data_IF_632928843302
#
_entry.id   IF_632928843302
#
_cell.length_a   1.000
_cell.length_b   1.000
_cell.length_c   1.000
_cell.angle_alpha   90.00
_cell.angle_beta   90.00
_cell.angle_gamma   90.00
#
_symmetry.space_group_name_H-M   'P 1'
#
loop_
_entity.id
_entity.type
_entity.pdbx_description
1 polymer ?
#
# COMPACT_ATOMS: atom_id res chain seq x y z
N UNK A 1 10.10 6.35 24.46
CA UNK A 1 9.92 6.74 23.21
C UNK A 1 10.47 5.44 22.80
N UNK A 2 10.18 4.87 21.56
CA UNK A 2 10.72 3.61 21.20
C UNK A 2 10.94 4.30 19.65
N UNK A 3 12.84 3.72 19.73
CA UNK A 3 12.92 3.95 18.60
C UNK A 3 12.55 3.38 16.86
N UNK A 4 11.95 3.85 15.48
CA UNK A 4 11.52 3.08 14.91
C UNK A 4 12.83 2.80 13.82
N UNK A 5 13.27 1.61 13.12
CA UNK A 5 14.25 0.68 12.29
C UNK A 5 13.55 0.14 11.08
N UNK A 6 13.72 1.51 10.31
CA UNK A 6 12.84 1.26 8.88
C UNK A 6 14.04 0.60 7.71
N UNK A 7 14.63 -1.04 8.00
CA UNK A 7 15.05 -1.46 7.25
C UNK A 7 16.56 -0.94 6.76
N UNK A 8 17.48 -0.01 7.36
CA UNK A 8 18.60 0.50 6.85
C UNK A 8 19.25 0.78 8.59
N UNK A 9 21.16 0.45 7.89
CA UNK A 9 21.68 0.84 8.95
C UNK A 9 21.95 1.97 9.50
N UNK A 10 21.57 3.13 8.73
CA UNK A 10 21.04 4.35 9.38
C UNK A 10 20.20 4.30 10.61
N UNK A 11 19.20 3.91 10.58
CA UNK A 11 18.26 3.86 11.86
C UNK A 11 18.65 2.67 13.11
N UNK A 12 19.69 1.59 12.44
CA UNK A 12 20.36 0.76 13.31
C UNK A 12 21.46 1.51 14.49
N UNK A 13 22.35 2.88 13.49
CA UNK A 13 23.25 3.37 13.86
C UNK A 13 22.62 5.01 14.87
N UNK A 14 21.41 5.44 14.72
CA UNK A 14 20.68 6.00 15.38
C UNK A 14 19.92 5.42 16.75
N UNK A 15 19.60 4.42 16.77
CA UNK A 15 19.39 3.53 17.26
C UNK A 15 20.43 3.17 18.63
N UNK A 16 21.46 2.60 17.97
CA UNK A 16 22.75 2.53 18.96
C UNK A 16 23.49 3.61 19.72
N UNK A 17 23.14 4.79 19.12
CA UNK A 17 23.60 6.09 19.74
C UNK A 17 22.42 6.44 20.65
N UNK A 18 21.28 6.10 20.45
CA UNK A 18 20.09 6.63 21.89
C UNK A 18 20.22 5.78 22.51
N UNK A 19 20.47 4.79 22.96
CA UNK A 19 20.37 3.76 23.68
C UNK A 19 22.17 3.17 24.38
N UNK A 20 22.23 3.08 25.39
CA UNK A 20 23.59 2.24 26.11
C UNK A 20 23.18 1.33 26.28
N UNK A 21 21.92 0.77 26.60
CA UNK A 21 21.55 -1.22 26.99
C UNK A 21 21.89 -1.63 25.47
N UNK A 22 21.48 -0.70 24.54
CA UNK A 22 21.52 -1.71 23.33
C UNK A 22 23.65 -1.86 22.46
N UNK A 23 23.75 -0.54 23.14
CA UNK A 23 25.26 -0.54 22.58
C UNK A 23 26.46 -1.78 23.49
N UNK A 24 25.53 -1.38 25.16
CA UNK A 24 26.09 -2.79 25.72
C UNK A 24 26.19 -4.70 25.29
N UNK A 25 24.62 -4.52 24.86
CA UNK A 25 23.92 -5.79 23.91
C UNK A 25 25.04 -6.14 23.00
N UNK A 26 25.20 -4.92 22.02
CA UNK A 26 25.38 -5.31 21.28
C UNK A 26 27.78 -5.57 20.85
N UNK A 27 28.14 -4.78 22.18
CA UNK A 27 28.91 -5.81 22.17
C UNK A 27 29.10 -6.52 22.89
N UNK A 28 28.68 -7.42 23.69
CA UNK A 28 28.59 -8.62 24.19
C UNK A 28 28.12 -10.32 23.13
N UNK A 29 27.26 -9.66 22.52
CA UNK A 29 26.90 -10.50 21.38
C UNK A 29 25.76 -9.84 20.18
N UNK A 30 27.06 -9.57 19.08
CA UNK A 30 26.26 -8.77 17.97
C UNK A 30 24.97 -9.41 17.47
N UNK A 31 25.06 -10.56 17.25
CA UNK A 31 24.43 -11.54 16.19
C UNK A 31 23.04 -11.93 16.96
N UNK A 32 22.82 -11.57 18.41
CA UNK A 32 21.68 -11.88 19.57
C UNK A 32 21.00 -10.57 19.73
N UNK A 33 21.72 -9.42 19.80
CA UNK A 33 21.35 -7.95 19.58
C UNK A 33 20.71 -7.80 18.67
N UNK A 34 20.71 -7.83 17.49
CA UNK A 34 20.36 -7.82 16.04
C UNK A 34 19.30 -8.82 15.68
N UNK A 35 18.79 -10.03 16.73
CA UNK A 35 18.41 -10.75 16.18
C UNK A 35 17.12 -10.30 17.47
N UNK A 36 17.50 -9.90 18.31
CA UNK A 36 15.90 -8.89 19.50
C UNK A 36 15.90 -7.86 18.85
N UNK A 37 16.24 -7.26 17.94
CA UNK A 37 15.67 -5.93 17.07
C UNK A 37 14.76 -6.56 16.43
N UNK A 38 13.47 -6.26 16.79
CA UNK A 38 12.77 -6.60 16.55
C UNK A 38 11.93 -5.66 15.58
N UNK A 39 12.19 -6.10 14.17
CA UNK A 39 11.99 -5.49 12.58
C UNK A 39 10.65 -5.32 12.71
N UNK A 40 10.17 -4.42 13.40
CA UNK A 40 9.01 -4.11 12.91
C UNK A 40 8.50 -2.97 10.82
N UNK A 41 8.65 -4.11 10.71
CA UNK A 41 8.29 -3.66 8.84
C UNK A 41 6.90 -3.03 9.31
N UNK A 42 7.68 -1.51 8.21
CA UNK A 42 6.23 -0.54 8.15
C UNK A 42 5.03 -1.03 7.91
N UNK A 43 4.88 -2.41 7.48
CA UNK A 43 3.60 -3.69 6.70
C UNK A 43 2.77 -3.21 8.01
N UNK A 44 2.87 -3.12 9.40
CA UNK A 44 2.91 -2.95 10.65
C UNK A 44 1.56 -1.83 10.58
N UNK A 45 2.41 -0.67 10.20
CA UNK A 45 1.84 0.89 10.77
C UNK A 45 0.67 1.35 10.08
N UNK A 46 0.22 0.93 8.93
CA UNK A 46 -0.88 1.51 8.21
C UNK A 46 -1.67 0.36 6.85
N UNK A 47 -2.24 -0.46 7.97
CA UNK A 47 -3.69 -1.09 7.59
C UNK A 47 -4.30 -0.32 7.12
N UNK A 48 -4.83 0.73 7.38
CA UNK A 48 -5.82 1.90 7.28
C UNK A 48 -5.35 2.83 6.36
N UNK A 49 -3.90 2.54 5.93
CA UNK A 49 -3.83 3.54 4.69
C UNK A 49 -4.23 2.89 3.43
N UNK A 50 -3.72 1.66 3.45
CA UNK A 50 -3.84 0.44 2.87
C UNK A 50 -5.51 0.17 2.34
N UNK A 51 -6.36 0.15 3.28
CA UNK A 51 -8.12 0.14 3.43
C UNK A 51 -8.31 1.72 2.78
N UNK A 52 -8.08 2.97 2.66
CA UNK A 52 -8.70 3.92 2.21
C UNK A 52 -8.21 4.15 0.84
N UNK A 53 -7.05 3.59 0.20
CA UNK A 53 -6.58 3.68 -0.85
C UNK A 53 -7.42 2.81 -1.39
N UNK A 54 -7.91 1.37 -1.49
CA UNK A 54 -8.71 0.48 -2.08
C UNK A 54 -9.80 0.57 -2.11
N UNK A 55 -10.10 1.36 -0.77
CA UNK A 55 -11.95 2.14 -0.63
C UNK A 55 -12.13 3.08 -1.92
N UNK A 56 -11.33 4.41 -2.04
CA UNK A 56 -11.00 5.65 -2.85
C UNK A 56 -10.98 4.99 -4.34
N UNK A 57 -10.28 3.69 -4.42
CA UNK A 57 -10.24 2.94 -5.77
C UNK A 57 -11.64 2.51 -6.45
N UNK A 58 -11.72 1.64 -5.49
CA UNK A 58 -13.26 0.86 -5.61
C UNK A 58 -14.21 2.03 -5.79
N UNK A 59 -14.43 2.94 -5.06
CA UNK A 59 -15.16 4.32 -5.17
C UNK A 59 -15.68 4.74 -6.75
N UNK A 60 -14.19 4.99 -6.90
CA UNK A 60 -14.12 5.70 -8.81
C UNK A 60 -14.31 4.59 -9.18
N UNK A 61 -14.58 3.78 -9.52
CA UNK A 61 -15.11 2.55 -10.13
C UNK A 61 -16.28 2.06 -10.29
N UNK A 62 -16.78 2.28 -9.21
CA UNK A 62 -18.44 2.35 -8.98
C UNK A 62 -19.05 3.40 -9.77
N UNK A 63 -18.18 4.48 -9.44
CA UNK A 63 -18.64 6.31 -9.93
C UNK A 63 -18.48 6.66 -11.12
N UNK A 64 -17.92 5.63 -12.08
CA UNK A 64 -17.66 5.60 -13.46
C UNK A 64 -18.58 4.51 -13.75
N UNK A 65 -18.66 3.71 -13.58
CA UNK A 65 -20.06 2.69 -13.94
C UNK A 65 -21.21 3.39 -14.00
N UNK A 66 -21.42 4.43 -12.55
CA UNK A 66 -22.70 4.72 -12.53
C UNK A 66 -22.86 6.00 -13.51
N UNK A 67 -21.92 6.81 -13.78
CA UNK A 67 -22.12 7.90 -14.88
C UNK A 67 -21.91 7.41 -16.29
N UNK A 68 -21.79 6.54 -16.76
CA UNK A 68 -22.22 5.87 -17.85
C UNK A 68 -23.09 5.23 -17.66
N UNK A 69 -23.85 4.87 -17.08
CA UNK A 69 -25.45 3.88 -17.07
C UNK A 69 -26.13 5.66 -16.80
N UNK A 70 -25.89 6.03 -16.75
CA UNK A 70 -26.30 7.52 -16.25
C UNK A 70 -26.61 8.27 -17.46
N UNK A 71 -25.46 8.75 -18.22
CA UNK A 71 -25.14 9.17 -19.74
C UNK A 71 -26.07 8.48 -20.84
N UNK A 72 -26.18 7.01 -20.37
CA UNK A 72 -26.79 6.02 -21.42
C UNK A 72 -28.22 6.18 -21.43
N UNK A 73 -29.07 6.62 -20.13
CA UNK A 73 -30.36 6.51 -19.90
C UNK A 73 -30.32 8.26 -20.45
N UNK A 74 -29.94 8.77 -19.70
CA UNK A 74 -30.37 10.21 -20.23
C UNK A 74 -30.16 10.52 -22.00
N UNK A 75 -29.24 9.90 -22.90
CA UNK A 75 -28.98 9.72 -23.95
C UNK A 75 -29.76 10.00 -25.44
N UNK A 76 -31.05 9.54 -24.56
CA UNK A 76 -32.37 9.01 -25.78
C UNK A 76 -31.96 7.76 -27.02
N UNK A 77 -31.21 7.34 -26.24
CA UNK A 77 -30.80 6.19 -27.23
C UNK A 77 -29.66 6.45 -28.10
N UNK A 78 -29.06 7.62 -28.25
CA UNK A 78 -27.60 8.12 -29.32
C UNK A 78 -26.68 6.93 -28.20
N UNK A 79 -26.26 5.75 -28.35
CA UNK A 79 -25.20 5.10 -28.14
C UNK A 79 -23.78 6.09 -28.20
N UNK A 80 -23.84 5.51 -26.59
CA UNK A 80 -22.41 6.60 -25.77
C UNK A 80 -21.25 6.50 -26.61
N UNK A 81 -20.24 7.64 -27.18
CA UNK A 81 -19.34 7.20 -28.12
C UNK A 81 -18.43 6.34 -27.82
N UNK A 82 -17.82 5.06 -28.57
CA UNK A 82 -17.55 4.20 -28.63
C UNK A 82 -16.21 4.51 -27.82
N UNK A 83 -15.81 5.72 -28.71
CA UNK A 83 -14.04 5.91 -27.81
C UNK A 83 -14.31 6.40 -26.02
N UNK A 84 -14.88 6.92 -25.79
CA UNK A 84 -15.17 7.15 -24.35
C UNK A 84 -15.82 5.95 -23.72
N UNK A 85 -16.74 4.86 -24.11
CA UNK A 85 -16.42 3.74 -23.47
C UNK A 85 -15.56 2.79 -23.41
N UNK A 86 -14.58 2.88 -24.79
CA UNK A 86 -13.27 2.54 -24.62
C UNK A 86 -12.15 2.60 -23.51
N UNK A 87 -12.42 3.94 -23.23
CA UNK A 87 -11.47 5.01 -22.59
C UNK A 87 -11.63 4.36 -21.26
N UNK A 88 -12.70 4.01 -20.76
CA UNK A 88 -13.43 4.21 -19.18
C UNK A 88 -12.94 2.86 -19.08
N UNK A 89 -13.13 1.54 -20.20
CA UNK A 89 -13.21 0.36 -20.12
C UNK A 89 -11.76 -0.09 -19.78
N UNK A 90 -10.69 0.68 -20.55
CA UNK A 90 -9.20 0.63 -20.31
C UNK A 90 -8.78 0.82 -18.90
N UNK A 91 -9.63 2.18 -18.33
CA UNK A 91 -9.21 2.70 -16.86
C UNK A 91 -9.40 2.06 -15.62
N UNK A 92 -11.15 1.32 -16.20
CA UNK A 92 -11.16 0.31 -15.31
C UNK A 92 -10.43 -1.19 -14.87
N UNK A 93 -10.10 -1.33 -16.15
CA UNK A 93 -9.35 -2.63 -15.91
C UNK A 93 -8.04 -2.52 -15.27
N UNK A 94 -7.20 -1.09 -15.83
CA UNK A 94 -5.94 -0.76 -14.94
C UNK A 94 -5.83 -0.41 -13.95
N UNK A 95 -7.16 -0.19 -13.39
CA UNK A 95 -7.74 0.27 -11.83
C UNK A 95 -7.99 -0.89 -11.26
N UNK A 96 -8.61 -2.30 -11.73
CA UNK A 96 -8.78 -3.16 -10.97
C UNK A 96 -7.18 -4.59 -11.03
N UNK A 97 -6.55 -4.19 -11.76
CA UNK A 97 -5.68 -4.68 -12.20
C UNK A 97 -4.44 -4.21 -11.44
N UNK A 98 -4.00 -2.83 -10.90
CA UNK A 98 -3.61 -2.69 -9.67
C UNK A 98 -4.47 -2.97 -8.41
N UNK A 99 -5.54 -2.94 -8.18
CA UNK A 99 -6.03 -3.61 -6.97
C UNK A 99 -5.35 -5.05 -6.68
N UNK A 100 -5.32 -5.39 -7.96
CA UNK A 100 -5.40 -7.61 -7.82
C UNK A 100 -3.80 -7.31 -7.76
N UNK A 101 -2.96 -6.48 -7.95
CA UNK A 101 -1.27 -6.43 -7.60
C UNK A 101 -1.03 -5.83 -6.34
N UNK A 102 -1.71 -4.97 -5.85
CA UNK A 102 -1.50 -4.48 -4.19
C UNK A 102 -2.13 -5.58 -3.31
N UNK A 103 -3.28 -6.30 -3.68
CA UNK A 103 -3.69 -7.25 -3.15
C UNK A 103 -2.98 -8.85 -2.84
N UNK A 104 -1.88 -9.00 -3.98
CA UNK A 104 -1.44 -10.65 -4.08
C UNK A 104 -0.67 -10.53 -2.91
N UNK A 105 -0.75 -11.79 -2.26
CA UNK A 105 0.11 -12.00 -1.34
C UNK A 105 1.66 -12.17 -1.36
N UNK A 106 2.36 -11.36 -0.68
CA UNK A 106 3.79 -11.67 -0.86
C UNK A 106 4.02 -12.68 -0.68
N UNK A 107 4.92 -13.46 -1.91
CA UNK A 107 5.51 -14.60 -1.31
C UNK A 107 6.13 -15.16 -0.37
N UNK A 108 5.64 -16.37 0.32
CA UNK A 108 6.49 -16.82 2.07
C UNK A 108 6.78 -17.25 1.58
N UNK A 109 8.43 -16.80 2.01
CA UNK A 109 9.46 -17.97 1.96
C UNK A 109 9.70 -19.15 2.75
#
# INVERSE_FOLDING_TARGET
>A
MKTLINDSIEDLEAALKNSSDLQEKFRTNPIEAIKEVEIRSPKDTDCWIYRIIVLMLGFAIIAIIAGLILISFWGNGKTPDSQLVTIFATISSGAIGALAGLLSPTPRK
#
